data_IF_774892749140
#
_entry.id   IF_774892749140
#
_cell.length_a   1.000
_cell.length_b   1.000
_cell.length_c   1.000
_cell.angle_alpha   90.00
_cell.angle_beta   90.00
_cell.angle_gamma   90.00
#
_symmetry.space_group_name_H-M   'P 1'
#
loop_
_entity.id
_entity.type
_entity.pdbx_description
1 polymer ?
#
# COMPACT_ATOMS: atom_id res chain seq x y z
N UNK A 1 -39.53 -47.40 -16.41
CA UNK A 1 -39.32 -46.13 -16.19
C UNK A 1 -37.88 -45.80 -16.29
N UNK A 2 -37.35 -46.70 -17.13
CA UNK A 2 -35.35 -46.38 -16.83
C UNK A 2 -34.93 -47.26 -18.02
N UNK A 3 -35.58 -46.18 -19.68
CA UNK A 3 -34.76 -46.88 -20.83
C UNK A 3 -34.77 -45.36 -21.55
N UNK A 4 -34.40 -44.23 -21.10
CA UNK A 4 -34.13 -43.34 -21.62
C UNK A 4 -32.61 -42.61 -21.21
N UNK A 5 -31.86 -43.12 -21.19
CA UNK A 5 -30.60 -42.28 -20.73
C UNK A 5 -29.07 -42.78 -21.74
N UNK A 6 -29.67 -43.88 -22.79
CA UNK A 6 -28.44 -43.61 -23.80
C UNK A 6 -29.10 -43.69 -25.35
N UNK A 7 -29.70 -42.54 -25.59
CA UNK A 7 -29.80 -42.26 -27.02
C UNK A 7 -30.37 -40.74 -27.28
N UNK A 8 -28.71 -39.66 -27.33
CA UNK A 8 -29.02 -38.77 -28.49
C UNK A 8 -27.48 -38.59 -28.58
N UNK A 9 -27.26 -39.13 -29.28
CA UNK A 9 -26.54 -38.99 -29.99
C UNK A 9 -26.45 -38.53 -31.60
N UNK A 10 -26.63 -37.02 -32.28
CA UNK A 10 -27.02 -37.06 -33.64
C UNK A 10 -26.57 -35.43 -33.50
N UNK A 11 -24.75 -35.54 -33.84
CA UNK A 11 -24.43 -34.63 -34.79
C UNK A 11 -24.95 -33.28 -35.35
N UNK A 12 -24.50 -32.27 -35.19
CA UNK A 12 -24.22 -31.21 -35.93
C UNK A 12 -23.68 -29.70 -34.86
N UNK A 13 -22.56 -30.09 -34.57
CA UNK A 13 -22.50 -28.11 -34.04
C UNK A 13 -20.40 -28.09 -34.41
N UNK A 14 -20.46 -28.82 -36.08
CA UNK A 14 -18.95 -28.85 -35.66
C UNK A 14 -18.78 -27.44 -37.10
N UNK A 15 -19.15 -26.30 -36.83
CA UNK A 15 -19.38 -25.52 -38.39
C UNK A 15 -19.10 -24.05 -37.88
N UNK A 16 -18.96 -23.82 -36.48
CA UNK A 16 -19.14 -22.21 -36.01
C UNK A 16 -18.16 -22.20 -35.11
N UNK A 17 -17.19 -21.69 -34.59
CA UNK A 17 -16.07 -20.46 -33.88
C UNK A 17 -14.67 -20.59 -34.23
N UNK A 18 -14.23 -21.90 -35.03
CA UNK A 18 -12.48 -21.68 -35.81
C UNK A 18 -12.47 -20.49 -36.43
N UNK A 19 -13.51 -19.82 -36.67
CA UNK A 19 -13.20 -18.46 -37.59
C UNK A 19 -13.59 -17.15 -36.57
N UNK A 20 -13.76 -17.29 -34.94
CA UNK A 20 -14.12 -16.12 -34.05
C UNK A 20 -12.66 -15.96 -33.48
N UNK A 21 -11.50 -16.82 -33.41
CA UNK A 21 -10.11 -16.51 -33.06
C UNK A 21 -8.99 -16.26 -33.61
N UNK A 22 -9.83 -15.47 -34.68
CA UNK A 22 -8.14 -14.41 -35.73
C UNK A 22 -7.70 -13.52 -35.08
N UNK A 23 -6.39 -14.00 -34.63
CA UNK A 23 -5.54 -12.62 -33.77
C UNK A 23 -5.63 -11.28 -34.85
N UNK A 24 -6.00 -10.52 -34.46
CA UNK A 24 -5.69 -9.22 -35.19
C UNK A 24 -4.59 -8.70 -35.08
N UNK A 25 -4.37 -8.42 -37.01
CA UNK A 25 -3.10 -8.44 -37.50
C UNK A 25 -2.26 -7.27 -37.20
N UNK A 26 -1.11 -6.66 -37.28
CA UNK A 26 -0.26 -5.90 -36.60
C UNK A 26 -0.51 -4.40 -36.80
N UNK A 27 -1.37 -4.59 -38.31
CA UNK A 27 -2.06 -3.09 -39.20
C UNK A 27 -3.04 -2.80 -38.04
N UNK A 28 -4.13 -3.63 -38.21
CA UNK A 28 -5.30 -3.63 -37.02
C UNK A 28 -5.27 -2.84 -35.83
N UNK A 29 -3.90 -3.89 -35.17
CA UNK A 29 -3.22 -3.34 -33.47
C UNK A 29 -3.13 -1.62 -33.63
N UNK A 30 -2.36 -1.14 -34.79
CA UNK A 30 -1.67 0.16 -35.10
C UNK A 30 -2.99 1.36 -35.05
N UNK A 31 -4.18 0.63 -35.98
CA UNK A 31 -5.20 1.66 -35.86
C UNK A 31 -6.11 1.60 -34.77
N UNK A 32 -6.03 0.86 -33.90
CA UNK A 32 -6.90 0.32 -32.34
C UNK A 32 -6.32 1.67 -31.76
N UNK A 33 -4.65 1.35 -31.55
CA UNK A 33 -3.89 2.03 -30.75
C UNK A 33 -3.74 3.77 -31.20
N UNK A 34 -3.55 3.70 -32.30
CA UNK A 34 -3.84 5.15 -32.86
C UNK A 34 -5.02 5.62 -32.56
N UNK A 35 -6.41 5.49 -32.38
CA UNK A 35 -7.60 5.70 -31.65
C UNK A 35 -7.72 5.96 -30.23
N UNK A 36 -7.45 4.54 -30.14
CA UNK A 36 -7.55 4.53 -27.89
C UNK A 36 -6.50 5.79 -27.97
N UNK A 37 -5.57 6.15 -28.47
CA UNK A 37 -4.60 7.24 -27.78
C UNK A 37 -5.50 8.14 -28.12
N UNK A 38 -5.85 8.65 -29.03
CA UNK A 38 -7.12 9.93 -29.19
C UNK A 38 -8.44 9.86 -28.24
N UNK A 39 -9.26 9.07 -28.23
CA UNK A 39 -10.14 8.65 -27.08
C UNK A 39 -10.22 7.47 -26.26
N UNK A 40 -10.21 7.63 -25.31
CA UNK A 40 -9.65 6.26 -24.45
C UNK A 40 -11.31 4.95 -23.90
N UNK A 41 -12.02 6.37 -24.32
CA UNK A 41 -13.53 5.72 -24.19
C UNK A 41 -14.41 4.95 -25.84
N UNK A 42 -14.68 3.84 -25.47
CA UNK A 42 -14.90 3.64 -27.04
C UNK A 42 -16.84 3.22 -27.25
N UNK A 43 -17.25 4.58 -27.22
CA UNK A 43 -18.41 4.86 -27.81
C UNK A 43 -18.95 3.50 -28.45
N UNK A 44 -20.25 3.41 -28.29
CA UNK A 44 -20.92 2.23 -29.45
C UNK A 44 -20.98 2.57 -30.85
N UNK A 45 -21.35 3.84 -31.28
CA UNK A 45 -20.87 4.19 -32.14
C UNK A 45 -19.68 4.00 -33.31
N UNK A 46 -19.00 4.89 -32.33
CA UNK A 46 -17.10 4.12 -32.71
C UNK A 46 -16.87 3.17 -32.89
N UNK A 47 -17.17 2.54 -32.12
CA UNK A 47 -16.86 0.95 -32.01
C UNK A 47 -17.56 0.19 -33.36
N UNK A 48 -18.96 0.08 -34.07
CA UNK A 48 -19.30 -0.08 -35.21
C UNK A 48 -18.23 0.71 -36.30
N UNK A 49 -18.05 1.60 -36.27
CA UNK A 49 -16.98 2.51 -37.33
C UNK A 49 -16.00 1.97 -37.39
N UNK A 50 -15.01 1.72 -35.97
CA UNK A 50 -13.98 0.34 -36.33
C UNK A 50 -13.91 -0.56 -36.74
N UNK A 51 -15.07 -1.15 -36.36
CA UNK A 51 -15.09 -2.80 -36.85
C UNK A 51 -15.26 -2.74 -38.26
N UNK A 52 -15.72 -1.99 -38.89
CA UNK A 52 -16.13 -1.90 -40.08
C UNK A 52 -14.90 -1.35 -40.74
N UNK A 53 -14.14 -0.82 -40.54
CA UNK A 53 -13.10 -0.12 -41.05
C UNK A 53 -11.83 -0.86 -41.14
N UNK A 54 -12.04 -1.61 -39.66
CA UNK A 54 -10.74 -2.98 -39.75
C UNK A 54 -10.89 -4.23 -40.27
N UNK A 55 -12.72 -4.09 -40.64
CA UNK A 55 -13.16 -5.79 -41.55
C UNK A 55 -13.10 -6.66 -40.40
N UNK A 56 -13.67 -5.96 -38.68
CA UNK A 56 -13.56 -7.46 -37.73
C UNK A 56 -14.83 -7.44 -36.83
N UNK A 57 -15.29 -8.01 -36.27
CA UNK A 57 -16.50 -8.08 -35.50
C UNK A 57 -16.03 -7.15 -34.02
N UNK A 58 -17.45 -6.15 -34.04
CA UNK A 58 -17.51 -5.30 -32.93
C UNK A 58 -17.11 -5.65 -31.28
N UNK A 59 -16.81 -7.35 -31.03
CA UNK A 59 -16.58 -7.69 -30.07
C UNK A 59 -15.24 -7.66 -30.01
N UNK A 60 -14.63 -7.93 -31.04
CA UNK A 60 -12.92 -8.07 -30.86
C UNK A 60 -12.43 -6.37 -30.53
N UNK A 61 -13.55 -5.82 -30.93
CA UNK A 61 -12.70 -4.37 -30.59
C UNK A 61 -12.93 -3.94 -29.29
N UNK A 62 -14.10 -4.78 -28.85
CA UNK A 62 -14.39 -4.21 -27.30
C UNK A 62 -13.48 -4.69 -26.16
N UNK A 63 -13.11 -6.52 -26.64
CA UNK A 63 -12.17 -7.08 -26.02
C UNK A 63 -10.97 -6.62 -26.09
N UNK A 64 -10.47 -6.22 -27.38
CA UNK A 64 -8.68 -5.06 -27.47
C UNK A 64 -9.19 -4.27 -26.34
N UNK A 65 -10.30 -3.37 -26.40
CA UNK A 65 -9.80 -2.14 -26.09
C UNK A 65 -9.73 -2.05 -23.88
N UNK A 66 -10.47 -3.50 -23.48
CA UNK A 66 -10.84 -3.89 -22.23
C UNK A 66 -9.45 -4.27 -21.83
N UNK A 67 -8.59 -5.07 -22.70
CA UNK A 67 -7.46 -5.73 -22.98
C UNK A 67 -6.56 -4.66 -22.86
N UNK A 68 -6.49 -3.53 -23.51
CA UNK A 68 -5.23 -2.59 -23.39
C UNK A 68 -5.55 -1.43 -22.30
N UNK A 69 -6.58 -1.33 -21.79
CA UNK A 69 -7.03 -0.82 -20.59
C UNK A 69 -6.40 -1.54 -19.13
N UNK A 70 -6.25 -2.94 -19.33
CA UNK A 70 -6.31 -3.59 -18.13
C UNK A 70 -4.46 -3.92 -18.34
N UNK A 71 -3.91 -3.84 -19.61
CA UNK A 71 -2.51 -3.44 -19.67
C UNK A 71 -1.45 -2.47 -19.19
N UNK A 72 -2.16 -1.47 -19.37
CA UNK A 72 -2.02 0.23 -19.09
C UNK A 72 -2.33 0.24 -17.29
N UNK A 73 -3.34 -0.14 -16.97
CA UNK A 73 -3.13 -0.19 -15.50
C UNK A 73 -2.66 -1.33 -14.90
N UNK A 74 -2.04 -2.16 -15.55
CA UNK A 74 -0.95 -3.03 -14.96
C UNK A 74 0.23 -2.23 -14.77
N UNK A 75 0.97 -2.09 -15.84
CA UNK A 75 1.93 -1.18 -16.45
C UNK A 75 2.10 0.21 -15.06
N UNK A 76 0.71 1.06 -15.24
CA UNK A 76 0.87 2.33 -14.41
C UNK A 76 1.33 1.34 -12.52
N UNK A 77 0.68 0.62 -12.21
CA UNK A 77 0.74 -0.13 -11.05
C UNK A 77 2.25 -0.44 -10.69
N UNK A 78 2.92 -1.24 -11.81
CA UNK A 78 4.01 -1.59 -11.47
C UNK A 78 5.34 -0.74 -11.54
N UNK A 79 4.67 0.50 -12.64
CA UNK A 79 5.57 2.11 -12.44
C UNK A 79 5.51 2.67 -10.85
N UNK A 80 4.35 2.46 -10.60
CA UNK A 80 3.86 3.40 -9.11
C UNK A 80 4.87 2.33 -7.91
N UNK A 81 4.36 0.59 -8.50
CA UNK A 81 5.33 -0.30 -7.16
C UNK A 81 6.71 0.55 -7.07
N UNK A 82 7.45 0.40 -7.85
CA UNK A 82 8.77 0.58 -8.03
C UNK A 82 9.02 2.11 -7.74
N UNK A 83 8.37 3.60 -7.91
CA UNK A 83 8.63 4.98 -7.54
C UNK A 83 8.26 4.43 -6.14
N UNK A 84 7.53 3.94 -5.40
CA UNK A 84 7.30 3.67 -3.71
C UNK A 84 8.96 2.86 -3.28
N UNK A 85 9.09 1.60 -3.86
CA UNK A 85 10.40 0.90 -3.45
C UNK A 85 11.35 1.50 -3.50
N UNK A 86 11.30 2.55 -4.74
CA UNK A 86 13.31 4.07 -4.50
C UNK A 86 12.67 4.88 -3.40
N UNK A 87 11.69 5.28 -3.16
CA UNK A 87 11.26 6.38 -1.91
C UNK A 87 11.63 5.48 -0.49
N UNK A 88 11.17 4.14 -0.91
CA UNK A 88 11.26 3.31 0.70
C UNK A 88 12.35 3.48 0.78
N UNK A 89 13.52 3.27 0.10
CA UNK A 89 15.15 3.42 0.16
C UNK A 89 15.90 4.24 0.76
N UNK A 90 15.53 5.11 -0.19
CA UNK A 90 15.92 6.74 0.20
C UNK A 90 15.23 7.08 2.02
N UNK A 91 14.10 6.33 2.46
CA UNK A 91 13.92 7.01 3.84
C UNK A 91 14.58 6.44 5.03
N UNK A 92 15.01 4.48 4.28
CA UNK A 92 15.80 3.92 4.83
C UNK A 92 17.18 4.90 5.44
N UNK A 93 17.95 4.81 4.12
CA UNK A 93 19.02 5.29 3.78
C UNK A 93 19.15 7.15 5.17
N UNK A 94 18.25 7.77 4.95
CA UNK A 94 17.40 8.85 5.98
C UNK A 94 17.80 7.99 7.01
N UNK A 95 17.11 7.47 7.36
CA UNK A 95 16.81 6.62 8.97
C UNK A 95 18.12 6.30 9.21
N UNK A 96 18.45 5.30 8.96
CA UNK A 96 19.99 4.85 9.14
C UNK A 96 21.06 6.46 9.53
N UNK A 97 20.88 7.22 8.91
CA UNK A 97 21.87 8.40 9.09
C UNK A 97 21.48 9.05 10.35
N UNK A 98 20.06 9.54 10.52
CA UNK A 98 19.86 9.95 11.71
C UNK A 98 20.14 9.22 13.04
N UNK A 99 19.86 8.10 12.41
CA UNK A 99 19.89 7.59 13.97
C UNK A 99 21.37 7.08 14.11
N UNK A 100 22.11 7.49 13.36
CA UNK A 100 24.11 7.52 13.57
C UNK A 100 24.34 8.68 14.46
N UNK A 101 23.53 9.88 13.70
CA UNK A 101 23.77 11.26 14.21
C UNK A 101 22.97 11.07 15.81
N UNK A 102 21.97 10.75 16.01
CA UNK A 102 21.53 10.60 17.51
C UNK A 102 22.50 10.07 18.27
N UNK A 103 22.68 8.46 17.53
CA UNK A 103 23.97 7.84 18.61
C UNK A 103 25.14 8.57 19.14
N UNK A 104 25.60 9.31 18.38
CA UNK A 104 26.99 10.22 18.51
C UNK A 104 26.45 11.40 19.15
N UNK A 105 25.28 11.84 18.89
CA UNK A 105 25.38 13.27 20.33
C UNK A 105 24.83 12.83 21.32
N UNK A 106 24.16 11.39 21.50
CA UNK A 106 23.63 10.63 23.05
C UNK A 106 25.55 10.77 23.78
N UNK A 107 26.33 9.92 22.95
CA UNK A 107 27.51 10.03 23.01
C UNK A 107 28.15 11.09 23.93
N UNK A 108 28.63 12.01 22.89
CA UNK A 108 28.60 13.26 23.67
C UNK A 108 28.18 14.02 24.46
N UNK A 109 27.12 14.24 24.53
CA UNK A 109 26.02 14.44 26.04
C UNK A 109 26.87 13.73 27.19
N UNK A 110 26.61 12.60 26.90
CA UNK A 110 27.12 11.27 28.23
C UNK A 110 28.61 11.74 28.31
N UNK A 111 29.39 12.21 27.51
CA UNK A 111 30.72 12.29 27.94
C UNK A 111 31.24 13.84 28.53
N UNK A 112 30.55 14.98 27.89
CA UNK A 112 30.43 16.00 28.69
C UNK A 112 29.54 16.20 30.07
N UNK A 113 28.47 15.06 30.48
CA UNK A 113 27.97 14.68 31.63
C UNK A 113 28.84 14.38 31.98
N UNK A 114 29.55 13.61 31.79
CA UNK A 114 30.57 12.71 32.87
C UNK A 114 31.73 13.51 33.30
N UNK A 115 32.03 14.46 32.42
CA UNK A 115 33.53 14.88 32.90
C UNK A 115 32.72 16.91 33.24
N UNK A 116 31.34 17.13 33.51
CA UNK A 116 31.15 18.00 34.58
C UNK A 116 30.81 17.10 35.96
N UNK A 117 30.75 15.89 36.45
CA UNK A 117 30.47 15.03 37.70
C UNK A 117 32.24 15.09 38.13
N UNK A 118 32.67 16.31 38.46
CA UNK A 118 33.99 16.48 39.00
C UNK A 118 33.08 16.49 40.32
N UNK A 119 33.53 15.57 41.78
CA UNK A 119 33.59 16.01 42.79
C UNK A 119 34.66 17.16 43.45
N UNK A 120 33.86 18.13 43.21
CA UNK A 120 33.92 19.12 44.44
C UNK A 120 33.44 18.79 45.68
N UNK A 121 33.25 17.87 46.80
CA UNK A 121 32.86 17.69 47.79
C UNK A 121 32.50 16.03 48.22
N UNK A 122 33.08 15.87 48.98
CA UNK A 122 32.77 15.13 50.74
C UNK A 122 32.33 16.13 51.04
N UNK A 123 30.94 16.00 51.00
CA UNK A 123 29.86 16.07 51.59
C UNK A 123 28.97 14.83 51.69
N UNK A 124 28.91 14.42 52.50
CA UNK A 124 28.00 12.67 52.92
C UNK A 124 26.55 13.09 52.92
N UNK A 125 26.00 13.27 51.47
CA UNK A 125 24.69 13.19 50.63
C UNK A 125 23.86 11.59 51.07
N UNK A 126 23.44 11.57 52.01
CA UNK A 126 22.79 10.22 52.98
C UNK A 126 22.12 9.46 51.24
N UNK A 127 22.31 8.19 51.37
CA UNK A 127 21.58 7.37 50.45
C UNK A 127 19.91 7.16 50.74
N UNK A 128 18.94 8.01 50.15
CA UNK A 128 17.89 7.62 50.33
C UNK A 128 17.48 7.05 48.53
N UNK A 129 18.17 5.44 48.87
CA UNK A 129 17.33 4.19 47.87
C UNK A 129 16.10 4.06 48.34
N UNK A 130 15.00 4.36 47.74
CA UNK A 130 13.70 3.46 47.86
C UNK A 130 12.75 4.14 46.65
N UNK A 131 12.57 3.78 45.92
CA UNK A 131 11.44 3.66 44.91
C UNK A 131 11.31 4.46 43.90
N UNK A 132 11.55 4.04 42.92
CA UNK A 132 11.35 4.29 41.14
C UNK A 132 11.92 2.81 40.55
N UNK A 133 12.11 1.87 40.73
CA UNK A 133 11.91 0.24 39.96
C UNK A 133 10.43 0.41 39.86
N UNK A 134 9.35 0.39 38.81
CA UNK A 134 8.16 0.20 39.10
C UNK A 134 7.64 0.29 37.43
N UNK A 135 8.15 1.08 36.61
CA UNK A 135 6.96 1.74 35.45
C UNK A 135 7.97 1.16 34.00
N UNK A 136 8.62 0.21 34.05
CA UNK A 136 9.41 0.62 32.57
C UNK A 136 9.77 -1.38 32.46
N UNK A 137 8.63 -2.22 32.52
CA UNK A 137 8.45 -3.54 31.75
C UNK A 137 7.11 -3.67 31.26
N UNK A 138 6.70 -3.22 30.21
CA UNK A 138 6.28 -4.52 29.43
C UNK A 138 4.96 -3.64 28.59
N UNK A 139 5.25 -3.98 27.38
CA UNK A 139 4.85 -3.29 25.99
C UNK A 139 4.95 -4.88 25.48
N UNK A 140 3.56 -5.72 25.72
CA UNK A 140 3.18 -6.68 24.93
C UNK A 140 1.44 -6.90 25.08
N UNK A 141 0.74 -6.01 23.74
CA UNK A 141 -0.58 -6.74 23.50
C UNK A 141 -1.63 -7.19 24.88
N UNK A 142 -2.65 -6.58 24.99
CA UNK A 142 -4.10 -6.88 24.43
C UNK A 142 -4.94 -5.46 25.00
N UNK A 143 -5.90 -5.09 24.67
CA UNK A 143 -6.70 -4.25 25.15
C UNK A 143 -7.43 -4.91 26.30
N UNK A 144 -7.95 -3.47 27.26
CA UNK A 144 -8.70 -3.09 28.32
C UNK A 144 -7.81 -2.08 28.71
N UNK A 145 -9.10 -1.20 29.03
CA UNK A 145 -8.87 0.14 29.75
C UNK A 145 -8.25 0.02 30.92
N UNK A 146 -7.53 0.79 31.71
CA UNK A 146 -7.13 0.96 32.89
C UNK A 146 -7.33 2.11 33.50
N UNK A 147 -8.55 2.39 34.75
CA UNK A 147 -8.47 3.29 35.08
C UNK A 147 -7.36 3.98 35.48
N UNK A 148 -7.73 5.95 35.56
CA UNK A 148 -6.97 6.64 35.97
C UNK A 148 -7.18 6.93 37.09
N UNK A 149 -6.20 6.74 37.82
CA UNK A 149 -6.14 6.80 39.78
C UNK A 149 -5.29 8.40 39.68
N UNK A 150 -5.84 9.02 39.89
CA UNK A 150 -5.36 10.11 40.52
C UNK A 150 -4.63 9.92 41.56
N UNK A 151 -3.61 10.96 41.84
CA UNK A 151 -2.53 11.20 42.83
C UNK A 151 -2.90 11.98 43.77
N UNK A 152 -2.76 11.38 45.12
CA UNK A 152 -3.70 11.74 46.34
C UNK A 152 -2.78 13.28 46.77
N UNK A 153 -3.89 14.33 46.83
CA UNK A 153 -3.71 16.02 47.32
C UNK A 153 -4.36 16.84 46.60
N UNK A 154 -5.14 15.92 44.87
CA UNK A 154 -5.45 17.14 44.27
C UNK A 154 -7.22 17.16 44.18
N UNK A 155 -7.79 18.04 44.83
CA UNK A 155 -8.95 18.45 44.97
C UNK A 155 -9.49 19.20 43.98
N UNK A 156 -10.37 18.54 43.21
CA UNK A 156 -10.59 18.92 41.88
C UNK A 156 -11.73 20.30 41.85
N UNK A 157 -12.33 19.87 43.11
CA UNK A 157 -13.56 21.54 43.36
C UNK A 157 -13.00 22.63 43.56
N UNK A 158 -11.76 23.83 43.49
CA UNK A 158 -11.14 24.42 43.90
C UNK A 158 -10.76 25.18 43.05
N UNK A 159 -10.25 25.13 42.02
CA UNK A 159 -8.93 25.51 40.91
C UNK A 159 -9.38 25.45 39.46
N UNK A 160 -10.98 25.06 39.15
CA UNK A 160 -11.29 25.26 37.82
C UNK A 160 -12.25 26.76 37.72
N UNK A 161 -11.67 27.55 38.52
CA UNK A 161 -12.23 29.24 37.86
C UNK A 161 -11.05 29.85 38.51
N UNK A 162 -9.65 29.79 38.08
CA UNK A 162 -9.11 31.19 37.39
C UNK A 162 -8.09 30.84 36.19
N UNK A 163 -9.06 31.88 35.10
CA UNK A 163 -8.28 31.85 34.26
C UNK A 163 -6.76 31.19 33.55
#
# INVERSE_FOLDING_TARGET
MEELFQYTETQKHQTITKSRKKRLTENQVRLLESNFSSNNKLEPDRKCQLAAELGVPPRQVSIWYQNKRARDKAQSLEIDHGNLQLRLESVLADNARLKGQVAMLKDELNRIQSAFVTPFNNIDVVDHKHDLEGWLINDSLVGGGAPFVAPPGMDMVSDLVRR
#
